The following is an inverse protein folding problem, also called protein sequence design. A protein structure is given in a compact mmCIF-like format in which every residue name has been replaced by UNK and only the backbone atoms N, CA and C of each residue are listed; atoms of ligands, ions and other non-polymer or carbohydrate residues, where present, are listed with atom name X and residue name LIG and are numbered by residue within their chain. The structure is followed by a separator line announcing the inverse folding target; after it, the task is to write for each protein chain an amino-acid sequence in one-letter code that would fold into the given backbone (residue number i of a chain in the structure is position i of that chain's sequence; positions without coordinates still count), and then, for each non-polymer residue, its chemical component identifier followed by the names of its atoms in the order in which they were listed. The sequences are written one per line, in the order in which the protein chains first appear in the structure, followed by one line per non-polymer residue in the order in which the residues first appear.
data_IF_885839975068
#
_entry.id   IF_885839975068
#
_cell.length_a   1.000
_cell.length_b   1.000
_cell.length_c   1.000
_cell.angle_alpha   90.00
_cell.angle_beta   90.00
_cell.angle_gamma   90.00
#
_symmetry.space_group_name_H-M   'P 1'
#
loop_
_entity.id
_entity.type
_entity.pdbx_description
1 polymer ?
#
# COMPACT_ATOMS: atom_id res chain seq x y z
N UNK A 1 9.93 -14.86 22.86
CA UNK A 1 10.18 -15.67 21.06
C UNK A 1 10.22 -13.86 20.62
N UNK A 2 11.52 -13.43 20.24
CA UNK A 2 11.85 -12.18 19.58
C UNK A 2 11.46 -12.06 18.33
N UNK A 3 10.80 -10.61 18.56
CA UNK A 3 10.08 -10.45 17.30
C UNK A 3 10.55 -10.94 15.64
N UNK A 4 10.12 -11.78 15.56
CA UNK A 4 10.37 -11.83 13.73
C UNK A 4 10.14 -10.45 13.27
N UNK A 5 11.57 -10.29 12.85
CA UNK A 5 12.23 -8.97 11.79
C UNK A 5 10.90 -9.24 10.59
N UNK A 6 9.84 -8.33 9.76
CA UNK A 6 9.62 -7.59 8.72
C UNK A 6 11.26 -8.57 8.12
N UNK A 7 11.21 -9.77 6.75
CA UNK A 7 12.24 -10.08 6.62
C UNK A 7 12.83 -8.81 5.68
N UNK A 8 13.66 -8.34 5.96
CA UNK A 8 14.16 -6.79 5.99
C UNK A 8 15.16 -6.38 4.90
N UNK A 9 15.76 -7.32 4.56
CA UNK A 9 16.21 -7.49 2.65
C UNK A 9 14.80 -7.46 1.95
N UNK A 10 14.08 -8.75 2.46
CA UNK A 10 13.01 -9.01 1.23
C UNK A 10 12.03 -7.71 1.26
N UNK A 11 11.56 -7.09 2.43
CA UNK A 11 11.13 -5.58 2.43
C UNK A 11 11.39 -4.48 1.37
N UNK A 12 12.34 -4.36 2.11
CA UNK A 12 13.65 -3.17 1.19
C UNK A 12 14.13 -3.50 -0.09
N UNK A 13 14.18 -4.89 -0.76
CA UNK A 13 14.36 -5.31 -2.36
C UNK A 13 12.70 -5.15 -2.76
N UNK A 14 11.89 -5.78 -2.30
CA UNK A 14 10.22 -5.41 -2.90
C UNK A 14 9.99 -4.21 -3.23
N UNK A 15 10.36 -2.94 -2.36
CA UNK A 15 10.19 -1.81 -2.44
C UNK A 15 11.02 -1.25 -3.30
N UNK A 16 12.57 -1.15 -3.54
CA UNK A 16 13.11 -1.09 -4.58
C UNK A 16 13.00 -1.30 -5.71
N UNK A 17 12.69 -2.79 -6.08
CA UNK A 17 11.87 -3.18 -7.30
C UNK A 17 10.73 -2.21 -7.66
N UNK A 18 9.95 -2.04 -6.91
CA UNK A 18 8.40 -1.15 -6.49
C UNK A 18 8.87 -0.06 -7.46
N UNK A 19 9.66 0.69 -6.72
CA UNK A 19 10.50 1.68 -7.18
C UNK A 19 10.62 2.42 -8.65
N UNK A 20 11.83 1.18 -8.79
CA UNK A 20 12.46 1.00 -10.13
C UNK A 20 11.20 0.39 -11.43
N UNK A 21 10.15 -0.01 -11.12
CA UNK A 21 9.73 -0.45 -12.04
C UNK A 21 8.92 0.88 -12.29
N UNK A 22 8.40 1.58 -11.34
CA UNK A 22 7.51 2.83 -11.53
C UNK A 22 8.47 3.45 -12.64
N UNK A 23 9.49 3.85 -12.00
CA UNK A 23 10.29 4.89 -12.45
C UNK A 23 10.33 4.57 -14.06
N UNK A 24 10.46 3.18 -14.73
CA UNK A 24 10.51 2.75 -15.90
C UNK A 24 9.53 2.73 -16.92
N UNK A 25 8.15 3.47 -15.77
CA UNK A 25 6.90 3.81 -16.53
C UNK A 25 5.98 2.50 -17.20
N UNK A 26 6.52 1.20 -16.89
CA UNK A 26 6.13 0.32 -17.74
C UNK A 26 4.95 -0.82 -16.48
N UNK A 27 3.79 -0.27 -17.02
CA UNK A 27 2.57 -0.76 -16.01
C UNK A 27 2.09 -2.13 -15.59
N UNK A 28 2.52 -3.14 -16.61
CA UNK A 28 2.77 -4.27 -16.09
C UNK A 28 3.84 -4.85 -15.08
N UNK A 29 5.30 -4.02 -15.37
CA UNK A 29 6.12 -4.58 -14.00
C UNK A 29 5.74 -3.44 -12.73
N UNK A 30 5.24 -2.79 -12.91
CA UNK A 30 4.94 -1.93 -11.75
C UNK A 30 3.80 -2.66 -11.05
N UNK A 31 2.80 -3.00 -11.50
CA UNK A 31 1.69 -3.78 -11.62
C UNK A 31 1.96 -5.50 -10.53
N UNK A 32 3.18 -6.06 -11.08
CA UNK A 32 3.58 -7.30 -10.63
C UNK A 32 4.70 -6.30 -9.37
N UNK A 33 5.33 -6.02 -9.11
CA UNK A 33 6.13 -5.22 -7.73
C UNK A 33 5.20 -4.96 -6.92
N UNK A 34 3.88 -4.21 -7.54
CA UNK A 34 3.21 -3.47 -6.26
C UNK A 34 2.43 -4.64 -5.54
N UNK A 35 1.95 -5.44 -6.34
CA UNK A 35 1.39 -6.57 -5.67
C UNK A 35 2.17 -7.32 -4.98
N UNK A 36 3.77 -7.83 -5.31
CA UNK A 36 4.48 -8.69 -4.20
C UNK A 36 4.73 -8.11 -3.15
N UNK A 37 4.62 -6.51 -2.97
CA UNK A 37 4.36 -5.73 -2.15
C UNK A 37 3.40 -5.76 -0.93
N UNK A 38 2.22 -5.93 -1.24
CA UNK A 38 0.75 -5.97 -0.88
C UNK A 38 0.70 -6.98 -0.84
N UNK A 39 0.84 -8.30 -1.18
CA UNK A 39 0.91 -9.30 -0.97
C UNK A 39 1.95 -10.17 0.69
N UNK A 40 2.98 -8.89 0.75
CA UNK A 40 4.00 -9.73 1.69
C UNK A 40 3.35 -8.57 2.94
N UNK A 41 2.78 -7.84 2.93
CA UNK A 41 2.43 -7.24 3.70
C UNK A 41 1.04 -7.92 4.13
N UNK A 42 0.26 -7.92 3.45
CA UNK A 42 -1.10 -8.65 3.80
C UNK A 42 -0.63 -10.10 4.36
N UNK A 43 -0.22 -10.87 4.07
CA UNK A 43 0.41 -12.41 4.87
C UNK A 43 1.17 -11.80 6.24
N UNK A 44 1.88 -11.18 6.37
CA UNK A 44 2.44 -10.36 7.51
C UNK A 44 1.63 -10.04 8.42
N UNK A 45 0.50 -9.44 8.58
CA UNK A 45 -0.78 -9.59 8.99
C UNK A 45 -1.89 -10.59 9.51
N UNK A 46 -1.25 -11.51 8.61
CA UNK A 46 -2.60 -13.08 8.61
C UNK A 46 -4.08 -12.39 7.74
N UNK A 47 -4.00 -11.80 7.39
CA UNK A 47 -5.21 -11.41 6.11
C UNK A 47 -5.14 -11.97 5.25
N UNK A 48 -6.38 -11.97 4.42
CA UNK A 48 -6.53 -11.83 2.87
C UNK A 48 -5.47 -11.43 1.93
N UNK A 49 -5.23 -11.99 1.33
CA UNK A 49 -4.17 -11.35 -0.18
C UNK A 49 -5.07 -9.81 -0.91
N UNK A 50 -5.20 -9.15 -0.91
CA UNK A 50 -5.74 -8.16 -2.27
C UNK A 50 -5.14 -8.49 -3.49
N UNK A 51 -5.72 -8.10 -4.50
CA UNK A 51 -5.67 -8.37 -5.63
C UNK A 51 -5.12 -6.89 -6.37
N UNK A 52 -3.71 -5.94 -6.40
CA UNK A 52 -3.06 -5.03 -7.38
C UNK A 52 -3.91 -5.10 -8.79
N UNK A 53 -4.25 -3.51 -8.87
CA UNK A 53 -4.56 -3.54 -10.43
C UNK A 53 -3.68 -2.04 -10.32
N UNK A 54 -3.00 -1.78 -11.60
CA UNK A 54 -2.12 -0.70 -11.61
C UNK A 54 -2.86 0.08 -13.21
N UNK A 55 -3.71 1.13 -13.04
CA UNK A 55 -3.86 1.42 -14.26
C UNK A 55 -3.34 2.66 -15.01
N UNK A 56 -3.07 3.17 -16.10
CA UNK A 56 -2.73 4.42 -16.37
C UNK A 56 -2.47 5.95 -15.86
N UNK A 57 -4.05 5.56 -15.80
CA UNK A 57 -4.49 7.38 -15.72
C UNK A 57 -5.88 7.22 -14.55
N UNK A 58 -6.76 8.00 -13.91
CA UNK A 58 -7.59 8.17 -13.23
C UNK A 58 -8.71 8.36 -14.04
N UNK A 59 -9.32 8.69 -14.40
CA UNK A 59 -10.86 8.52 -14.90
C UNK A 59 -11.12 10.06 -14.14
N UNK A 60 -11.63 10.91 -15.35
CA UNK A 60 -12.01 12.15 -14.18
C UNK A 60 -13.18 12.27 -14.41
N UNK A 61 -13.58 11.72 -12.89
CA UNK A 61 -14.38 11.86 -12.15
C UNK A 61 -14.40 12.48 -11.03
N UNK A 62 -15.85 13.71 -10.38
CA UNK A 62 -15.91 14.62 -9.64
C UNK A 62 -15.79 14.20 -7.89
N UNK A 63 -15.91 12.88 -7.85
CA UNK A 63 -16.00 12.75 -6.63
C UNK A 63 -15.21 11.80 -5.68
N UNK A 64 -14.95 13.06 -4.48
CA UNK A 64 -14.16 12.11 -3.34
C UNK A 64 -12.44 12.59 -3.74
N UNK A 65 -11.95 12.12 -2.65
CA UNK A 65 -10.17 12.23 -2.24
C UNK A 65 -9.88 10.81 -2.54
N UNK A 66 -10.09 10.45 -4.13
CA UNK A 66 -9.45 9.09 -4.59
C UNK A 66 -8.37 9.42 -4.80
N UNK A 67 -7.50 9.06 -3.74
CA UNK A 67 -5.90 8.78 -3.83
C UNK A 67 -5.98 7.08 -4.74
N UNK A 68 -6.41 5.96 -4.76
CA UNK A 68 -6.91 4.76 -5.07
C UNK A 68 -8.10 4.40 -4.68
N UNK A 69 -8.36 2.98 -4.97
CA UNK A 69 -9.70 2.35 -5.10
C UNK A 69 -9.80 1.15 -3.93
N UNK A 70 -10.06 1.00 -3.02
CA UNK A 70 -10.65 -0.22 -2.54
C UNK A 70 -11.68 -0.93 -2.52
N UNK A 71 -11.90 -2.10 -3.51
CA UNK A 71 -13.29 -2.50 -4.07
C UNK A 71 -13.27 -4.07 -3.46
N UNK A 72 -14.49 -3.84 -2.62
CA UNK A 72 -15.02 -5.95 -2.08
C UNK A 72 -16.41 -5.62 -2.77
N UNK A 73 -16.77 -6.55 -3.93
CA UNK A 73 -17.85 -6.66 -5.06
C UNK A 73 -18.65 -7.80 -3.55
N UNK A 74 -18.02 -8.78 -3.10
CA UNK A 74 -19.06 -9.16 -1.61
C UNK A 74 -17.96 -9.65 -0.73
N UNK A 75 -18.52 -11.00 -0.06
CA UNK A 75 -17.43 -11.44 1.31
C UNK A 75 -16.92 -12.51 0.83
N UNK A 76 -17.14 -13.01 -0.31
CA UNK A 76 -16.20 -14.15 -1.05
C UNK A 76 -15.31 -13.71 -2.05
N UNK A 77 -15.62 -12.65 -2.58
CA UNK A 77 -14.52 -11.77 -3.54
C UNK A 77 -13.67 -11.95 -3.46
N UNK A 78 -12.14 -12.00 -3.79
CA UNK A 78 -10.89 -11.50 -3.84
C UNK A 78 -10.80 -9.80 -4.15
N UNK A 79 -10.37 -9.11 -2.61
CA UNK A 79 -10.34 -7.96 -2.16
C UNK A 79 -9.62 -7.57 -3.74
N UNK A 80 -9.98 -5.46 -4.47
CA UNK A 80 -9.27 -5.27 -5.07
C UNK A 80 -8.58 -3.98 -4.73
N UNK A 81 -7.25 -3.65 -5.05
CA UNK A 81 -6.51 -2.41 -4.82
C UNK A 81 -6.05 -1.86 -6.16
N UNK A 82 -6.85 -0.63 -6.67
CA UNK A 82 -6.93 0.10 -8.11
C UNK A 82 -6.06 1.13 -7.69
N UNK A 83 -4.92 1.31 -8.40
CA UNK A 83 -3.75 2.27 -8.50
C UNK A 83 -3.74 3.47 -9.66
N UNK A 84 -3.47 4.30 -9.57
CA UNK A 84 -2.58 5.27 -11.30
C UNK A 84 -1.70 5.36 -10.80
N UNK A 85 -0.92 5.07 -11.97
CA UNK A 85 0.72 5.56 -11.66
C UNK A 85 1.16 6.97 -12.76
N UNK A 86 0.19 7.66 -13.44
CA UNK A 86 0.36 8.71 -13.62
C UNK A 86 -0.66 9.57 -12.85
N UNK A 87 -0.26 11.22 -13.02
CA UNK A 87 -1.13 12.17 -13.15
C UNK A 87 -2.26 12.70 -13.99
N UNK A 88 -3.36 12.68 -13.28
CA UNK A 88 -4.16 13.28 -13.87
C UNK A 88 -3.85 14.54 -14.96
N UNK A 89 -3.61 15.46 -14.56
CA UNK A 89 -3.04 16.80 -15.26
C UNK A 89 -1.78 16.56 -16.57
N UNK A 90 -0.80 16.15 -15.71
CA UNK A 90 0.65 16.42 -16.52
C UNK A 90 0.66 14.63 -17.39
N UNK A 91 0.13 13.76 -16.90
CA UNK A 91 0.57 12.52 -17.49
C UNK A 91 2.07 11.95 -17.08
N UNK A 92 2.19 12.56 -15.85
CA UNK A 92 3.66 11.85 -15.89
C UNK A 92 3.49 11.03 -14.87
N UNK A 93 4.68 10.62 -14.41
CA UNK A 93 4.37 9.03 -13.33
C UNK A 93 4.33 9.90 -11.71
N UNK A 94 4.02 9.30 -11.00
CA UNK A 94 3.61 9.91 -9.84
C UNK A 94 4.65 9.16 -9.20
N UNK A 95 5.46 10.45 -8.58
CA UNK A 95 6.33 10.23 -7.31
C UNK A 95 6.50 8.96 -6.28
N UNK A 96 7.36 8.24 -6.53
CA UNK A 96 7.07 6.98 -5.76
C UNK A 96 6.64 7.02 -4.92
N UNK A 97 7.14 7.66 -3.44
CA UNK A 97 6.61 8.29 -2.32
C UNK A 97 5.20 8.60 -2.30
N UNK A 98 4.63 9.18 -3.19
CA UNK A 98 3.07 9.10 -3.39
C UNK A 98 2.42 7.87 -3.96
N UNK A 99 2.72 7.14 -5.01
CA UNK A 99 2.47 5.73 -5.09
C UNK A 99 2.32 5.10 -4.13
N UNK A 100 3.50 4.91 -3.22
CA UNK A 100 3.55 3.94 -1.97
C UNK A 100 2.33 4.56 -1.34
N UNK A 101 2.43 6.04 -0.76
CA UNK A 101 1.73 6.06 0.26
C UNK A 101 -0.05 6.20 -0.19
N UNK A 102 -0.20 5.97 -1.69
CA UNK A 102 -1.85 5.54 -2.23
C UNK A 102 -1.92 4.12 -1.69
N UNK A 103 -1.35 3.29 -1.92
CA UNK A 103 -1.01 1.79 -1.91
C UNK A 103 -1.47 1.41 -0.43
N UNK A 104 -0.74 1.81 0.18
CA UNK A 104 -1.19 1.99 1.94
C UNK A 104 -1.99 2.77 2.31
N UNK A 105 -2.50 3.54 2.26
CA UNK A 105 -3.83 3.87 2.34
C UNK A 105 -5.19 3.11 1.97
N UNK A 106 -5.47 2.63 0.76
CA UNK A 106 -5.93 1.28 0.43
C UNK A 106 -6.32 -0.12 1.48
N UNK A 107 -4.16 0.11 1.37
CA UNK A 107 -4.38 -1.13 2.51
C UNK A 107 -4.34 -0.74 3.84
N UNK A 108 -4.61 -0.31 4.55
CA UNK A 108 -5.16 0.35 5.80
C UNK A 108 -6.61 0.12 5.72
N UNK A 109 -7.47 0.64 4.61
CA UNK A 109 -8.86 0.09 4.60
C UNK A 109 -9.14 -1.34 4.82
N UNK A 110 -8.27 -2.53 4.02
CA UNK A 110 -8.19 -3.09 4.15
C UNK A 110 -7.64 -4.30 5.14
N UNK A 111 -6.46 -3.50 6.09
CA UNK A 111 -6.63 -4.04 7.25
C UNK A 111 -7.46 -3.38 8.73
N UNK A 112 -8.18 -2.15 8.20
CA UNK A 112 -9.55 -2.01 9.19
C UNK A 112 -10.89 -2.82 9.08
N UNK A 113 -10.72 -3.51 8.18
CA UNK A 113 -11.85 -4.58 7.60
C UNK A 113 -11.71 -5.98 8.46
N UNK A 114 -10.14 -6.16 7.81
CA UNK A 114 -9.62 -7.89 7.93
C UNK A 114 -9.10 -8.18 9.38
N UNK A 115 -8.32 -7.05 10.06
CA UNK A 115 -7.55 -7.33 10.80
C UNK A 115 -7.99 -6.61 12.24
N UNK A 116 -8.68 -5.42 11.80
CA UNK A 116 -9.39 -5.01 13.12
C UNK A 116 -10.94 -4.90 13.34
N UNK A 117 -11.39 -5.45 12.29
CA UNK A 117 -12.51 -5.86 12.49
C UNK A 117 -13.86 -4.76 12.18
N UNK A 118 -13.48 -3.51 12.20
CA UNK A 118 -14.04 -2.27 11.75
C UNK A 118 -15.17 -2.43 11.40
N UNK A 119 -16.54 -1.80 11.43
CA UNK A 119 -17.91 -1.99 10.73
C UNK A 119 -17.39 -1.06 9.84
N UNK A 120 -16.90 0.22 9.77
CA UNK A 120 -16.53 1.12 8.66
C UNK A 120 -15.12 1.48 8.80
N UNK A 121 -14.29 1.96 8.22
CA UNK A 121 -13.16 2.53 7.57
C UNK A 121 -13.01 4.05 7.26
N UNK A 122 -13.53 4.79 8.11
CA UNK A 122 -13.61 6.55 7.96
C UNK A 122 -12.06 7.02 8.34
N UNK A 123 -11.84 7.83 7.70
CA UNK A 123 -10.25 9.04 7.55
C UNK A 123 -10.47 9.64 8.88
N UNK A 124 -10.30 9.38 9.92
CA UNK A 124 -10.28 9.52 11.65
C UNK A 124 -8.29 9.85 11.44
N UNK A 125 -8.11 10.27 12.34
CA UNK A 125 -6.85 10.56 12.89
C UNK A 125 -5.83 9.26 13.13
N UNK A 126 -7.01 8.39 13.56
CA UNK A 126 -6.49 7.00 13.85
C UNK A 126 -5.94 6.64 12.19
N UNK A 127 -6.68 6.63 11.58
CA UNK A 127 -6.26 5.84 9.99
C UNK A 127 -4.98 6.33 9.61
N UNK A 128 -4.92 7.85 10.02
CA UNK A 128 -3.65 8.37 9.57
C UNK A 128 -2.21 8.16 9.88
N UNK A 129 -2.96 7.80 11.04
CA UNK A 129 -1.69 7.30 12.04
C UNK A 129 -0.98 6.23 11.57
N UNK A 130 -2.09 4.76 11.46
CA UNK A 130 -1.82 3.62 10.76
C UNK A 130 -0.77 3.72 9.64
N UNK A 131 -1.40 4.50 8.69
CA UNK A 131 -1.06 5.30 7.31
C UNK A 131 0.33 5.53 7.68
N UNK A 132 0.42 6.42 8.26
CA UNK A 132 1.68 7.31 8.25
C UNK A 132 2.83 6.01 9.13
N UNK A 133 2.52 5.72 10.01
CA UNK A 133 3.44 4.59 10.44
C UNK A 133 4.00 3.09 9.63
N UNK A 134 3.06 2.72 8.66
CA UNK A 134 3.42 2.06 7.74
C UNK A 134 4.15 2.75 6.69
N UNK A 135 3.98 3.41 6.26
CA UNK A 135 4.63 4.38 5.16
C UNK A 135 6.24 5.19 6.14
N UNK A 136 6.80 5.43 7.07
CA UNK A 136 7.89 5.37 7.78
C UNK A 136 8.86 3.83 7.73
N UNK A 137 7.89 2.83 8.27
CA UNK A 137 8.72 1.14 8.34
C UNK A 137 9.08 1.42 6.73
N UNK A 138 8.29 1.36 5.93
CA UNK A 138 8.47 1.25 4.48
C UNK A 138 9.90 2.17 3.73
N UNK A 139 9.88 3.06 4.21
CA UNK A 139 10.93 4.48 4.14
C UNK A 139 12.25 4.29 4.76
N UNK A 140 12.38 3.93 5.86
CA UNK A 140 13.60 4.07 6.91
C UNK A 140 13.04 2.82 8.30
N UNK A 141 12.58 1.96 7.61
CA UNK A 141 13.03 0.62 8.44
C UNK A 141 14.26 0.40 9.64
N UNK A 142 15.48 0.97 9.34
CA UNK A 142 16.42 1.11 10.07
C UNK A 142 15.97 2.11 11.38
N UNK A 143 14.63 3.27 11.66
CA UNK A 143 14.11 3.77 12.23
C UNK A 143 13.29 3.46 13.65
N UNK A 144 12.72 2.44 12.94
CA UNK A 144 11.62 1.28 14.15
C UNK A 144 12.79 0.32 14.74
N UNK A 145 14.08 0.08 14.40
CA UNK A 145 14.80 -0.93 15.13
C UNK A 145 15.56 -0.19 16.49
N UNK A 146 15.25 0.97 16.30
CA UNK A 146 16.05 2.17 17.22
C UNK A 146 15.50 2.09 18.13
N UNK A 147 14.00 2.38 17.90
CA UNK A 147 12.93 2.68 19.03
C UNK A 147 12.95 1.67 20.18
N UNK A 148 12.59 0.50 19.38
CA UNK A 148 12.60 -0.96 20.00
C UNK A 148 13.47 -1.66 20.80
N UNK A 149 14.92 -0.91 20.85
CA UNK A 149 15.83 -0.75 22.09
C UNK A 149 15.81 -0.24 23.38
N UNK A 150 15.02 0.20 23.35
CA UNK A 150 14.54 1.30 24.91
C UNK A 150 13.33 0.59 25.38
N UNK A 151 13.47 -0.19 26.32
CA UNK A 151 12.63 -0.67 26.88
C UNK A 151 13.07 -2.51 27.66
#
# INVERSE_FOLDING_TARGET
MKPSRWGLLTLLRMRSDASSTLESEARIPVERATQALADHLTRHFGVRTVRVRVLERRPSSRYGELHGLYEVENARSQPVVTLWMRTVQRRQVVAFKTFLRTLLHELVHHLDYEWLKLEDSLHTEGFYKRESSLLHQLLDPAADSASASQD
#
